data_IF_206848598138
#
_entry.id   IF_206848598138
#
_cell.length_a   1.000
_cell.length_b   1.000
_cell.length_c   1.000
_cell.angle_alpha   90.00
_cell.angle_beta   90.00
_cell.angle_gamma   90.00
#
_symmetry.space_group_name_H-M   'P 1'
#
loop_
_entity.id
_entity.type
_entity.pdbx_description
1 polymer ?
#
# COMPACT_ATOMS: atom_id res chain seq x y z
N UNK A 1 28.51 7.26 -2.51
CA UNK A 1 27.30 6.39 -3.26
C UNK A 1 26.81 5.54 -2.02
N UNK A 2 25.56 6.21 -1.52
CA UNK A 2 24.67 4.83 -0.42
C UNK A 2 23.62 4.70 -1.40
N UNK A 3 23.78 2.74 -1.49
CA UNK A 3 22.40 2.80 -2.79
C UNK A 3 21.62 2.23 -1.71
N UNK A 4 20.62 2.81 -2.01
CA UNK A 4 19.06 3.10 -1.27
C UNK A 4 18.64 1.67 -1.37
N UNK A 5 18.72 1.45 -0.50
CA UNK A 5 17.88 -0.20 -1.14
C UNK A 5 16.51 -0.14 -0.29
N UNK A 6 15.73 -0.61 -1.37
CA UNK A 6 13.92 -0.49 -0.60
C UNK A 6 13.40 -1.69 -1.61
N UNK A 7 12.25 -2.03 -0.07
CA UNK A 7 11.75 -3.00 -0.23
C UNK A 7 10.27 -3.08 -0.71
N UNK A 8 10.21 -3.67 -2.08
CA UNK A 8 8.95 -3.28 -2.35
C UNK A 8 8.30 -4.64 -2.66
N UNK A 9 6.77 -4.65 -2.16
CA UNK A 9 6.32 -6.10 -1.86
C UNK A 9 4.74 -5.55 -3.14
N UNK A 10 5.20 -6.60 -3.57
CA UNK A 10 4.05 -6.44 -4.79
C UNK A 10 2.75 -7.63 -4.35
N UNK A 11 1.15 -7.32 -4.25
CA UNK A 11 0.55 -8.40 -3.66
C UNK A 11 -0.93 -8.22 -4.56
N UNK A 12 -1.61 -9.01 -5.43
CA UNK A 12 -2.75 -9.30 -5.87
C UNK A 12 -3.54 -10.12 -5.13
N UNK A 13 -4.78 -9.66 -5.06
CA UNK A 13 -6.17 -9.87 -4.61
C UNK A 13 -5.68 -10.69 -3.16
N UNK A 14 -4.76 -10.11 -2.41
CA UNK A 14 -4.69 -10.15 -0.62
C UNK A 14 -6.01 -10.03 0.20
N UNK A 15 -6.12 -11.30 1.11
CA UNK A 15 -7.40 -10.93 2.11
C UNK A 15 -6.70 -10.70 3.01
N UNK A 16 -7.38 -9.52 3.99
CA UNK A 16 -6.63 -8.45 5.02
C UNK A 16 -6.24 -9.37 5.92
N UNK A 17 -6.10 -10.75 6.33
CA UNK A 17 -5.41 -11.32 7.12
C UNK A 17 -4.05 -11.78 6.42
N UNK A 18 -3.79 -11.68 4.97
CA UNK A 18 -2.74 -11.82 4.37
C UNK A 18 -1.96 -10.49 4.23
N UNK A 19 -2.51 -9.64 4.24
CA UNK A 19 -1.38 -8.11 4.12
C UNK A 19 -1.31 -7.93 5.79
N UNK A 20 -1.74 -8.33 6.54
CA UNK A 20 -1.13 -8.59 7.57
C UNK A 20 0.12 -9.23 7.93
N UNK A 21 -0.02 -10.19 7.41
CA UNK A 21 1.22 -10.72 7.38
C UNK A 21 2.02 -10.69 6.78
N UNK A 22 1.67 -10.14 4.91
CA UNK A 22 3.08 -9.07 4.68
C UNK A 22 3.64 -8.31 5.09
N UNK A 23 2.39 -7.20 5.74
CA UNK A 23 3.12 -5.71 6.88
C UNK A 23 4.16 -6.72 7.75
N UNK A 24 3.71 -7.58 8.58
CA UNK A 24 4.95 -7.71 9.47
C UNK A 24 6.20 -8.27 8.67
N UNK A 25 5.94 -8.99 7.78
CA UNK A 25 7.15 -9.98 6.88
C UNK A 25 8.21 -8.91 5.99
N UNK A 26 7.55 -7.33 5.67
CA UNK A 26 8.59 -6.44 5.28
C UNK A 26 9.19 -5.74 6.07
N UNK A 27 8.27 -5.90 7.28
CA UNK A 27 9.54 -5.09 8.68
C UNK A 27 10.31 -6.02 8.64
N UNK A 28 10.79 -7.62 8.89
CA UNK A 28 11.66 -8.16 8.77
C UNK A 28 12.88 -8.33 7.81
N UNK A 29 12.51 -7.66 6.68
CA UNK A 29 12.98 -7.81 5.69
C UNK A 29 13.93 -6.21 5.75
N UNK A 30 13.01 -5.82 6.23
CA UNK A 30 13.80 -4.15 6.57
C UNK A 30 14.87 -4.52 7.54
N UNK A 31 14.86 -4.79 8.58
CA UNK A 31 15.69 -4.73 9.44
C UNK A 31 16.92 -5.79 9.05
N UNK A 32 16.86 -6.70 8.27
CA UNK A 32 18.00 -7.38 7.45
C UNK A 32 18.71 -7.15 6.25
N UNK A 33 17.93 -6.13 5.52
CA UNK A 33 18.34 -5.19 4.83
C UNK A 33 18.80 -4.11 5.19
N UNK A 34 19.00 -3.49 6.33
CA UNK A 34 19.16 -2.01 6.97
C UNK A 34 18.57 -0.86 6.18
N UNK A 35 17.64 -0.73 6.01
CA UNK A 35 16.26 0.26 5.15
C UNK A 35 15.46 0.52 6.01
N UNK A 36 14.94 1.71 5.86
CA UNK A 36 13.59 2.31 5.91
C UNK A 36 12.40 2.73 4.80
N UNK A 37 13.16 2.46 3.60
CA UNK A 37 12.01 2.29 2.25
C UNK A 37 11.16 1.26 1.50
N UNK A 38 10.22 1.76 2.17
CA UNK A 38 9.57 0.12 2.28
C UNK A 38 8.22 0.75 1.94
N UNK A 39 7.60 -0.33 0.55
CA UNK A 39 6.48 -0.20 0.10
C UNK A 39 5.77 -1.26 -0.40
N UNK A 40 4.58 -1.58 0.06
CA UNK A 40 3.31 -2.81 -0.13
C UNK A 40 2.79 -2.11 -1.33
N UNK A 41 2.80 -2.66 -2.29
CA UNK A 41 1.61 -2.21 -3.79
C UNK A 41 0.88 -3.64 -3.66
N UNK A 42 -0.72 -3.07 -3.61
CA UNK A 42 -1.75 -4.16 -3.61
C UNK A 42 -2.59 -3.87 -4.69
N UNK A 43 -2.73 -4.54 -5.67
CA UNK A 43 -3.80 -4.80 -6.59
C UNK A 43 -4.74 -5.62 -6.44
N UNK A 44 -6.44 -4.93 -6.89
CA UNK A 44 -6.94 -6.07 -5.94
C UNK A 44 -8.41 -6.43 -7.02
N UNK A 45 -9.29 -6.63 -7.54
CA UNK A 45 -10.73 -6.53 -7.89
C UNK A 45 -11.62 -7.14 -6.63
N UNK A 46 -11.73 -7.08 -5.95
CA UNK A 46 -12.77 -7.26 -4.64
C UNK A 46 -13.57 -6.09 -4.52
N UNK A 47 -14.97 -6.53 -5.03
CA UNK A 47 -16.00 -5.81 -5.02
C UNK A 47 -16.16 -4.63 -3.35
N UNK A 48 -15.60 -5.55 -2.41
CA UNK A 48 -15.48 -4.60 -1.00
C UNK A 48 -14.90 -3.72 -1.45
N UNK A 49 -13.69 -3.17 -1.90
CA UNK A 49 -12.76 -1.81 -1.97
C UNK A 49 -13.58 -0.98 -3.05
N UNK A 50 -14.93 -1.22 -4.21
CA UNK A 50 -15.33 -0.66 -4.90
C UNK A 50 -16.28 0.38 -4.27
N UNK A 51 -17.17 -0.21 -3.17
CA UNK A 51 -17.74 0.60 -2.30
C UNK A 51 -17.43 1.40 -1.80
N UNK A 52 -15.93 2.03 -1.12
CA UNK A 52 -15.64 3.31 -0.22
C UNK A 52 -14.98 4.41 -0.49
N UNK A 53 -16.51 5.20 0.22
CA UNK A 53 -15.72 6.40 -0.16
C UNK A 53 -15.18 6.99 1.10
N UNK A 54 -14.38 6.28 2.07
CA UNK A 54 -14.00 6.87 3.66
C UNK A 54 -12.55 6.31 3.96
N UNK A 55 -11.49 7.29 4.26
CA UNK A 55 -10.05 6.76 4.89
C UNK A 55 -10.23 5.35 5.79
N UNK A 56 -11.06 4.68 6.59
CA UNK A 56 -11.32 4.15 7.55
C UNK A 56 -11.46 2.79 7.13
N UNK A 57 -11.71 2.35 5.68
CA UNK A 57 -11.92 1.31 5.36
C UNK A 57 -10.86 0.45 4.51
N UNK A 58 -9.64 1.09 3.93
CA UNK A 58 -8.60 0.22 3.39
C UNK A 58 -8.04 0.00 4.45
N UNK A 59 -7.06 -1.38 4.44
CA UNK A 59 -6.46 -2.17 5.02
C UNK A 59 -4.93 -1.59 5.58
N UNK A 60 -5.03 -0.52 6.19
CA UNK A 60 -3.67 -0.11 6.08
C UNK A 60 -2.44 -0.47 7.08
N UNK A 61 -1.17 -0.44 7.04
CA UNK A 61 -0.10 -0.83 7.92
C UNK A 61 -0.88 -0.33 9.19
N UNK A 62 -0.17 -0.69 10.70
CA UNK A 62 -0.48 -0.41 11.50
C UNK A 62 1.35 0.28 12.10
N UNK A 63 2.26 -0.40 11.40
CA UNK A 63 3.56 0.49 11.73
C UNK A 63 3.68 1.68 10.87
N UNK A 64 4.24 2.20 11.38
CA UNK A 64 4.36 3.77 10.58
C UNK A 64 5.73 3.77 9.65
N UNK A 65 6.37 2.63 9.48
CA UNK A 65 7.70 2.72 8.41
C UNK A 65 7.16 2.19 6.74
N UNK A 66 5.82 1.45 6.91
CA UNK A 66 5.15 0.81 5.77
C UNK A 66 4.65 1.84 4.71
N UNK A 67 4.75 2.63 3.88
CA UNK A 67 4.24 3.02 2.38
C UNK A 67 3.13 2.16 2.12
N UNK A 68 1.94 2.44 1.88
CA UNK A 68 1.31 1.08 1.06
C UNK A 68 0.27 1.91 -0.05
N UNK A 69 0.18 1.70 -1.27
CA UNK A 69 -0.21 1.79 -2.24
C UNK A 69 -1.77 0.72 -2.68
N UNK A 70 -2.85 0.99 -2.82
CA UNK A 70 -3.84 -0.10 -3.14
C UNK A 70 -4.55 0.18 -4.48
N UNK A 71 -4.34 -0.45 -5.52
CA UNK A 71 -4.60 -0.08 -6.71
C UNK A 71 -6.39 -1.69 -6.89
N UNK A 72 -7.34 -0.72 -6.52
CA UNK A 72 -8.61 -1.32 -7.37
C UNK A 72 -8.75 -1.39 -8.37
N UNK A 73 -9.44 -2.44 -9.42
CA UNK A 73 -9.48 -2.40 -10.92
C UNK A 73 -11.13 -3.11 -10.56
N UNK A 74 -11.83 -2.96 -12.38
CA UNK A 74 -12.57 -4.14 -12.33
C UNK A 74 -12.29 -5.02 -12.83
N UNK A 75 -12.78 -6.08 -13.05
CA UNK A 75 -12.59 -6.85 -14.20
C UNK A 75 -11.90 -6.82 -15.65
N UNK A 76 -12.66 -5.84 -16.31
CA UNK A 76 -12.01 -5.43 -17.75
C UNK A 76 -10.38 -4.70 -17.54
N UNK A 77 -10.30 -3.94 -16.56
CA UNK A 77 -9.17 -3.31 -15.98
C UNK A 77 -9.58 -2.00 -16.66
N UNK A 78 -10.69 -1.49 -16.91
CA UNK A 78 -11.40 -0.10 -17.97
C UNK A 78 -11.55 0.84 -16.22
N UNK A 79 -11.20 0.55 -15.51
CA UNK A 79 -11.29 1.44 -14.21
C UNK A 79 -10.97 1.27 -13.26
N UNK A 80 -9.35 2.02 -12.89
CA UNK A 80 -8.37 1.35 -11.63
C UNK A 80 -8.80 2.73 -10.45
N UNK A 81 -9.05 2.76 -9.52
CA UNK A 81 -8.80 3.69 -7.84
C UNK A 81 -7.80 3.23 -7.34
N UNK A 82 -6.75 4.20 -7.12
CA UNK A 82 -6.21 4.50 -6.09
C UNK A 82 -5.68 4.75 -5.31
N UNK A 83 -5.42 4.19 -3.63
CA UNK A 83 -5.41 4.78 -2.42
C UNK A 83 -4.10 4.45 -1.95
N UNK A 84 -3.87 5.24 -1.76
CA UNK A 84 -1.88 5.18 -0.81
C UNK A 84 -2.02 6.37 0.27
N UNK A 85 -1.30 5.44 1.48
CA UNK A 85 -1.06 5.74 2.41
C UNK A 85 0.59 6.11 2.48
N UNK A 86 1.38 7.20 2.83
CA UNK A 86 2.64 7.39 2.83
C UNK A 86 3.34 8.29 3.80
N UNK A 87 4.27 8.09 4.47
CA UNK A 87 5.26 9.17 5.13
C UNK A 87 5.48 10.04 4.60
N UNK A 88 4.95 11.60 4.86
CA UNK A 88 5.42 12.68 4.42
C UNK A 88 7.11 13.11 5.09
N UNK A 89 8.20 13.16 4.01
CA UNK A 89 9.39 13.35 4.89
C UNK A 89 9.51 14.82 4.76
N UNK A 90 8.66 15.71 4.72
CA UNK A 90 8.49 17.35 5.36
C UNK A 90 8.10 17.22 7.05
N UNK A 91 6.90 16.40 7.11
CA UNK A 91 6.44 16.77 8.46
C UNK A 91 6.12 15.61 9.09
N UNK A 92 7.24 14.42 8.51
CA UNK A 92 7.22 13.37 9.40
C UNK A 92 5.45 12.58 9.86
N UNK A 93 4.65 13.10 8.83
CA UNK A 93 2.74 12.77 9.16
C UNK A 93 2.93 12.14 8.67
N UNK A 94 1.58 11.19 8.17
CA UNK A 94 0.57 10.03 7.47
C UNK A 94 0.38 11.30 6.11
N UNK A 95 0.60 11.20 5.21
CA UNK A 95 -0.26 11.52 3.65
C UNK A 95 -1.13 10.66 3.28
N UNK A 96 -2.38 10.66 3.25
CA UNK A 96 -3.45 10.22 2.22
C UNK A 96 -3.73 11.07 0.52
N UNK A 97 -3.52 9.62 0.34
CA UNK A 97 -4.44 9.86 -1.46
C UNK A 97 -5.36 8.83 -1.25
N UNK A 98 -7.03 9.01 -1.51
CA UNK A 98 -7.99 8.29 -1.08
C UNK A 98 -9.14 8.76 -2.60
N UNK A 99 -9.05 7.67 -3.28
CA UNK A 99 -10.30 7.30 -4.33
C UNK A 99 -9.77 8.23 -5.63
N UNK A 100 -7.96 8.11 -5.63
CA UNK A 100 -7.99 8.67 -7.13
C UNK A 100 -7.77 7.85 -7.91
N UNK A 101 -8.83 8.42 -9.24
CA UNK A 101 -9.06 7.28 -10.11
C UNK A 101 -8.19 7.52 -11.36
N UNK A 102 -7.91 6.71 -11.55
CA UNK A 102 -6.45 6.43 -12.51
C UNK A 102 -7.03 6.33 -14.11
N UNK A 103 -7.05 7.45 -15.08
CA UNK A 103 -7.34 6.99 -16.75
C UNK A 103 -5.91 6.55 -17.59
N UNK A 104 -7.09 5.68 -17.88
CA UNK A 104 -6.09 4.54 -18.57
C UNK A 104 -6.26 5.09 -20.26
#
# INVERSE_FOLDING_TARGET
>A
MTCQTIILKLLATATRSELNKYFKRVLKYAEELFTNDIWIVHFTCEDGYRTQKSKNRSHWPSDNRINTVHFFHNHLFEYVLMNAQYLDSSDNNFKYIIDCTILL
#
